data_IF_551457704234
#
_entry.id   IF_551457704234
#
_cell.length_a   1.000
_cell.length_b   1.000
_cell.length_c   1.000
_cell.angle_alpha   90.00
_cell.angle_beta   90.00
_cell.angle_gamma   90.00
#
_symmetry.space_group_name_H-M   'P 1'
#
loop_
_entity.id
_entity.type
_entity.pdbx_description
1 polymer ?
#
# COMPACT_ATOMS: atom_id res chain seq x y z
N UNK A 1 -25.55 10.65 -3.47
CA UNK A 1 -23.96 9.96 -3.16
C UNK A 1 -23.50 11.67 -3.61
N UNK A 2 -23.97 12.63 -2.85
CA UNK A 2 -22.79 13.71 -3.51
C UNK A 2 -22.09 14.06 -2.08
N UNK A 3 -20.04 13.53 -2.81
CA UNK A 3 -19.21 14.15 -1.77
C UNK A 3 -18.10 13.05 -1.47
N UNK A 4 -18.29 11.76 -2.22
CA UNK A 4 -17.37 10.63 -2.18
C UNK A 4 -16.58 10.67 -3.41
N UNK A 5 -15.22 10.98 -3.33
CA UNK A 5 -14.25 10.76 -4.37
C UNK A 5 -13.82 9.81 -5.13
N UNK A 6 -13.51 10.00 -6.30
CA UNK A 6 -13.65 8.64 -6.95
C UNK A 6 -12.97 7.99 -6.78
N UNK A 7 -11.09 8.04 -6.03
CA UNK A 7 -11.00 6.81 -5.23
C UNK A 7 -11.68 6.07 -4.03
N UNK A 8 -12.37 6.80 -3.13
CA UNK A 8 -13.11 5.69 -2.50
C UNK A 8 -14.05 5.60 -2.79
N UNK A 9 -14.77 5.81 -4.02
CA UNK A 9 -15.91 5.03 -5.03
C UNK A 9 -14.98 3.78 -5.10
N UNK A 10 -13.76 3.79 -5.98
CA UNK A 10 -12.93 2.47 -6.47
C UNK A 10 -12.64 1.46 -5.19
N UNK A 11 -12.18 2.07 -4.04
CA UNK A 11 -12.26 1.05 -2.66
C UNK A 11 -13.49 0.73 -2.61
N UNK A 12 -14.89 1.49 -2.23
CA UNK A 12 -15.74 0.59 -1.95
C UNK A 12 -16.33 -0.29 -3.58
N UNK A 13 -15.76 -0.23 -4.07
CA UNK A 13 -15.96 -1.04 -5.73
C UNK A 13 -15.19 -2.17 -5.78
N UNK A 14 -14.16 -2.08 -5.08
CA UNK A 14 -13.51 -3.15 -4.96
C UNK A 14 -13.66 -4.63 -3.95
N UNK A 15 -14.27 -3.35 -2.35
CA UNK A 15 -14.61 -4.27 -1.37
C UNK A 15 -15.75 -5.40 -1.57
N UNK A 16 -16.64 -5.13 -3.07
CA UNK A 16 -17.68 -5.79 -3.22
C UNK A 16 -18.07 -6.71 -4.51
N UNK A 17 -16.68 -6.46 -5.14
CA UNK A 17 -16.29 -7.00 -6.56
C UNK A 17 -15.19 -7.04 -6.89
N UNK A 18 -14.35 -7.84 -7.81
CA UNK A 18 -13.43 -8.23 -7.67
C UNK A 18 -12.61 -7.41 -9.00
N UNK A 19 -11.01 -7.06 -8.78
CA UNK A 19 -10.32 -6.36 -10.07
C UNK A 19 -10.82 -6.89 -11.10
N UNK A 20 -11.36 -8.11 -11.28
CA UNK A 20 -11.73 -8.71 -12.48
C UNK A 20 -12.47 -7.75 -13.51
N UNK A 21 -13.88 -8.12 -12.84
CA UNK A 21 -15.23 -7.73 -12.80
C UNK A 21 -15.26 -6.38 -13.39
N UNK A 22 -14.40 -5.59 -12.22
CA UNK A 22 -14.43 -3.83 -12.51
C UNK A 22 -13.20 -3.64 -13.78
N UNK A 23 -12.28 -4.09 -14.64
CA UNK A 23 -12.02 -3.90 -15.32
C UNK A 23 -12.72 -4.07 -16.48
N UNK A 24 -13.83 -4.98 -16.40
CA UNK A 24 -14.33 -5.00 -17.90
C UNK A 24 -15.27 -4.28 -18.17
N UNK A 25 -16.33 -3.89 -16.53
CA UNK A 25 -17.08 -3.32 -16.63
C UNK A 25 -17.06 -1.87 -17.52
N UNK A 26 -17.74 -1.49 -18.68
CA UNK A 26 -18.16 0.12 -19.07
C UNK A 26 -18.53 0.78 -18.71
N UNK A 27 -19.43 0.66 -17.85
CA UNK A 27 -19.91 1.88 -17.30
C UNK A 27 -18.86 2.54 -16.03
N UNK A 28 -17.89 2.05 -15.32
CA UNK A 28 -16.75 2.23 -14.60
C UNK A 28 -15.79 2.83 -15.43
N UNK A 29 -15.91 3.29 -16.79
CA UNK A 29 -14.75 3.54 -17.27
C UNK A 29 -14.03 4.72 -16.53
N UNK A 30 -14.63 5.57 -16.55
CA UNK A 30 -14.42 7.55 -15.82
C UNK A 30 -13.72 7.12 -14.47
N UNK A 31 -13.46 5.44 -13.63
CA UNK A 31 -13.64 4.89 -12.24
C UNK A 31 -12.28 3.81 -12.40
N UNK A 32 -11.81 3.42 -13.98
CA UNK A 32 -10.89 2.35 -13.85
C UNK A 32 -9.57 2.81 -13.55
N UNK A 33 -8.78 4.16 -13.63
CA UNK A 33 -7.64 4.65 -13.20
C UNK A 33 -7.37 4.50 -11.70
N UNK A 34 -8.68 4.78 -11.42
CA UNK A 34 -8.59 4.95 -9.58
C UNK A 34 -8.88 3.43 -9.11
N UNK A 35 -9.73 2.68 -10.03
CA UNK A 35 -9.72 1.11 -9.82
C UNK A 35 -8.12 0.20 -9.62
N UNK A 36 -7.36 0.85 -10.91
CA UNK A 36 -6.04 0.38 -11.11
C UNK A 36 -5.04 0.99 -10.29
N UNK A 37 -5.33 1.83 -9.40
CA UNK A 37 -4.20 2.51 -9.06
C UNK A 37 -4.57 2.50 -7.62
N UNK A 38 -5.69 2.07 -7.05
CA UNK A 38 -5.63 1.34 -5.74
C UNK A 38 -5.16 0.25 -5.62
N UNK A 39 -5.22 -0.88 -6.36
CA UNK A 39 -5.09 -2.30 -6.54
C UNK A 39 -3.05 -2.34 -6.71
N UNK A 40 -2.54 -1.38 -7.50
CA UNK A 40 -1.49 -1.20 -7.49
C UNK A 40 -0.88 -0.29 -6.60
N UNK A 41 -1.22 0.37 -5.78
CA UNK A 41 -0.96 0.65 -4.44
C UNK A 41 -0.84 -0.42 -3.24
N UNK A 42 -1.80 -1.07 -3.19
CA UNK A 42 -2.17 -2.13 -1.69
C UNK A 42 -0.79 -3.19 -2.57
N UNK A 43 -0.43 -3.69 -3.94
CA UNK A 43 0.60 -4.26 -4.59
C UNK A 43 1.87 -3.98 -3.93
N UNK A 44 2.36 -2.74 -4.24
CA UNK A 44 3.27 -2.43 -4.19
C UNK A 44 4.18 -1.79 -2.21
N UNK A 45 2.51 -1.40 -1.67
CA UNK A 45 2.95 -1.17 -0.06
C UNK A 45 3.49 -2.82 0.39
N UNK A 46 2.61 -3.91 -0.13
CA UNK A 46 2.78 -5.47 -0.15
C UNK A 46 4.08 -5.43 0.00
N UNK A 47 4.77 -5.50 -1.03
CA UNK A 47 6.15 -5.72 -1.79
C UNK A 47 7.13 -4.94 -1.00
N UNK A 48 6.62 -3.64 -0.84
CA UNK A 48 7.95 -2.54 0.08
C UNK A 48 8.21 -3.59 1.75
N UNK A 49 6.89 -3.96 2.51
CA UNK A 49 6.82 -4.39 3.86
C UNK A 49 7.51 -5.37 3.32
N UNK A 50 7.47 -6.50 2.21
CA UNK A 50 8.05 -8.35 2.28
C UNK A 50 9.88 -7.64 1.90
N UNK A 51 10.23 -6.85 0.92
CA UNK A 51 10.85 -6.63 0.25
C UNK A 51 12.34 -5.88 1.04
N UNK A 52 11.34 -4.78 2.22
CA UNK A 52 12.28 -3.81 2.46
C UNK A 52 11.97 -2.63 1.29
N UNK A 53 11.92 -1.07 1.85
CA UNK A 53 11.31 0.11 0.74
C UNK A 53 12.82 0.23 -0.50
N UNK A 54 13.65 0.07 0.47
CA UNK A 54 15.18 0.09 -0.36
C UNK A 54 15.48 -0.82 -1.88
N UNK A 55 15.26 -2.12 -1.23
CA UNK A 55 15.48 -3.18 -1.98
C UNK A 55 14.31 -3.12 -3.23
N UNK A 56 13.09 -2.64 -2.67
CA UNK A 56 11.97 -2.78 -3.56
C UNK A 56 11.90 -1.55 -4.54
N UNK A 57 12.31 -0.69 -3.95
CA UNK A 57 12.61 0.85 -4.98
C UNK A 57 14.02 0.25 -6.31
N UNK A 58 14.96 -0.06 -5.58
CA UNK A 58 15.97 -0.78 -6.73
C UNK A 58 15.51 -1.49 -7.43
N UNK A 59 14.89 -2.69 -7.28
CA UNK A 59 13.88 -3.74 -8.71
C UNK A 59 13.56 -2.97 -9.22
N UNK A 60 12.26 -1.64 -8.77
CA UNK A 60 11.81 -1.35 -9.72
C UNK A 60 12.71 -0.49 -10.57
N UNK A 61 13.25 0.25 -10.35
CA UNK A 61 14.18 1.16 -10.75
C UNK A 61 15.20 0.25 -11.74
N UNK A 62 15.27 -0.81 -11.66
CA UNK A 62 16.34 -2.03 -12.79
C UNK A 62 15.56 -2.37 -13.78
N UNK A 63 14.27 -2.78 -12.92
CA UNK A 63 13.12 -3.23 -14.13
C UNK A 63 12.85 -1.93 -15.23
N UNK A 64 12.47 -0.54 -14.91
CA UNK A 64 12.17 -0.14 -15.36
C UNK A 64 13.17 0.57 -16.61
N UNK A 65 14.84 0.28 -16.03
CA UNK A 65 15.88 0.79 -16.94
C UNK A 65 16.20 -0.26 -17.73
N UNK A 66 15.84 -1.18 -17.58
CA UNK A 66 15.74 -2.70 -18.78
C UNK A 66 14.56 -2.82 -19.82
N UNK A 67 13.85 -1.74 -19.50
CA UNK A 67 12.88 -1.59 -20.21
C UNK A 67 11.93 -0.24 -20.60
N UNK A 68 13.17 0.32 -20.46
CA UNK A 68 12.71 1.78 -21.49
C UNK A 68 13.15 1.77 -23.12
N UNK A 69 11.28 2.74 -23.21
CA UNK A 69 11.26 2.50 -23.89
C UNK A 69 10.39 1.04 -24.53
N UNK A 70 10.08 0.36 -24.05
CA UNK A 70 9.69 -1.22 -24.17
C UNK A 70 8.39 -1.24 -23.79
N UNK A 71 7.07 -1.73 -24.41
CA UNK A 71 5.81 -1.94 -23.87
C UNK A 71 6.24 -3.55 -23.18
N UNK A 72 5.67 -3.53 -21.88
CA UNK A 72 6.14 -4.75 -21.15
C UNK A 72 4.35 -5.08 -20.71
N UNK A 73 4.28 -6.35 -21.13
CA UNK A 73 3.33 -7.33 -20.59
C UNK A 73 3.52 -7.26 -19.11
N UNK A 74 2.12 -7.33 -18.27
CA UNK A 74 2.14 -7.09 -17.30
C UNK A 74 2.51 -8.54 -16.33
N UNK A 75 2.47 -10.09 -16.59
CA UNK A 75 2.94 -10.76 -16.70
C UNK A 75 4.54 -10.64 -16.51
N UNK A 76 5.02 -10.45 -17.60
CA UNK A 76 6.38 -10.27 -17.80
C UNK A 76 7.35 -9.58 -16.65
N UNK A 77 6.65 -8.25 -16.32
CA UNK A 77 6.56 -7.16 -15.59
C UNK A 77 6.75 -7.88 -14.08
N UNK A 78 5.74 -8.38 -13.41
CA UNK A 78 5.55 -9.30 -12.34
C UNK A 78 6.98 -10.42 -11.96
N UNK A 79 7.22 -11.32 -13.05
CA UNK A 79 8.49 -12.01 -13.72
C UNK A 79 9.38 -11.55 -13.46
N UNK A 80 9.93 -10.56 -13.95
CA UNK A 80 11.12 -9.64 -14.25
C UNK A 80 11.46 -9.01 -12.62
N UNK A 81 10.32 -8.76 -12.11
CA UNK A 81 10.19 -8.13 -10.58
C UNK A 81 10.60 -8.87 -9.68
N UNK A 82 10.12 -9.93 -9.62
CA UNK A 82 10.39 -11.40 -8.60
C UNK A 82 12.12 -12.03 -9.50
N UNK A 83 12.39 -12.14 -10.16
CA UNK A 83 13.36 -12.43 -10.40
C UNK A 83 14.34 -11.56 -10.07
N UNK A 84 14.63 -10.37 -10.53
CA UNK A 84 15.41 -9.09 -9.84
C UNK A 84 15.52 -9.17 -8.14
N UNK A 85 14.26 -9.21 -7.03
CA UNK A 85 14.11 -8.85 -5.89
C UNK A 85 14.83 -10.10 -5.48
N UNK A 86 14.14 -11.54 -6.03
CA UNK A 86 14.23 -12.71 -5.66
C UNK A 86 12.72 -13.33 -4.32
N UNK A 87 12.16 -12.50 -4.86
CA UNK A 87 10.58 -12.54 -3.66
C UNK A 87 9.43 -13.08 -4.96
N UNK A 88 8.53 -13.57 -4.54
CA UNK A 88 7.77 -14.28 -5.30
C UNK A 88 6.16 -13.27 -5.49
N UNK A 89 6.76 -12.15 -6.31
CA UNK A 89 5.60 -10.88 -6.28
C UNK A 89 4.38 -11.57 -6.68
N UNK A 90 4.06 -12.48 -7.27
CA UNK A 90 3.08 -12.82 -7.88
C UNK A 90 1.97 -13.12 -6.53
N UNK A 91 2.91 -14.12 -5.48
CA UNK A 91 1.98 -14.34 -4.02
C UNK A 91 1.29 -13.00 -3.79
N UNK A 92 1.86 -11.69 -4.26
CA UNK A 92 1.76 -10.91 -3.18
C UNK A 92 0.60 -10.09 -3.62
N UNK A 93 0.52 -10.27 -5.16
CA UNK A 93 -0.86 -9.98 -6.19
C UNK A 93 -1.92 -10.22 -5.44
N UNK A 94 -2.00 -11.65 -4.38
CA UNK A 94 -2.74 -11.91 -3.66
C UNK A 94 -4.11 -12.48 -4.79
N UNK A 95 -5.44 -12.25 -4.31
CA UNK A 95 -6.32 -12.65 -4.84
C UNK A 95 -7.35 -11.68 -5.80
N UNK A 96 -6.32 -11.48 -6.97
CA UNK A 96 -6.99 -10.29 -7.93
C UNK A 96 -8.35 -10.85 -8.42
N UNK A 97 -8.66 -12.13 -8.02
CA UNK A 97 -9.85 -12.93 -8.80
C UNK A 97 -10.80 -12.87 -7.33
N UNK A 98 -10.91 -12.37 -6.24
CA UNK A 98 -11.53 -12.27 -4.89
C UNK A 98 -11.63 -11.07 -4.41
N UNK A 99 -12.94 -10.84 -4.40
CA UNK A 99 -12.84 -9.22 -3.49
C UNK A 99 -12.19 -8.91 -2.45
N UNK A 100 -12.05 -7.94 -1.96
CA UNK A 100 -10.71 -6.99 -1.43
C UNK A 100 -11.85 -6.71 0.08
N UNK A 101 -11.82 -7.23 0.83
CA UNK A 101 -12.43 -7.04 1.76
C UNK A 101 -11.96 -5.60 2.65
N UNK A 102 -12.31 -4.46 3.23
CA UNK A 102 -11.19 -3.67 3.97
C UNK A 102 -11.35 -3.88 5.22
N UNK A 103 -9.94 -3.88 5.88
CA UNK A 103 -9.95 -3.93 7.43
C UNK A 103 -10.36 -2.38 8.19
N UNK A 104 -10.81 -2.81 9.07
CA UNK A 104 -11.31 -1.66 10.04
C UNK A 104 -10.21 -1.41 11.30
N UNK A 105 -9.92 -0.29 11.02
CA UNK A 105 -9.27 0.01 12.14
C UNK A 105 -9.74 0.72 13.18
N UNK A 106 -9.50 1.00 14.61
CA UNK A 106 -9.71 1.72 15.87
C UNK A 106 -8.41 2.36 16.11
N UNK A 107 -8.35 3.50 16.21
CA UNK A 107 -7.41 4.32 16.64
C UNK A 107 -7.19 4.85 18.07
N UNK A 108 -6.65 4.79 18.81
CA UNK A 108 -6.45 5.33 20.44
C UNK A 108 -5.79 7.02 20.32
N UNK A 109 -5.93 7.90 21.09
CA UNK A 109 -5.23 8.77 21.26
C UNK A 109 -3.53 8.82 21.51
N UNK A 110 -3.20 9.51 20.25
CA UNK A 110 -1.35 9.53 19.89
C UNK A 110 -1.05 10.20 21.40
N UNK A 111 -0.31 10.00 22.09
CA UNK A 111 0.59 10.81 22.84
C UNK A 111 2.26 10.40 22.63
N UNK A 112 3.18 12.15 22.43
CA UNK A 112 3.84 12.35 22.23
C UNK A 112 4.79 12.77 23.42
N UNK A 113 5.32 11.99 23.68
CA UNK A 113 7.15 12.26 25.00
C UNK A 113 8.18 12.65 24.45
N UNK A 114 8.50 13.65 24.64
CA UNK A 114 10.02 14.05 24.25
C UNK A 114 10.88 13.59 24.91
N UNK A 115 12.18 12.70 24.88
CA UNK A 115 13.00 12.25 25.90
C UNK A 115 14.24 12.34 25.57
N UNK A 116 15.39 13.03 26.26
CA UNK A 116 16.84 13.40 26.13
C UNK A 116 17.45 12.25 26.58
N UNK A 117 18.79 11.71 25.37
CA UNK A 117 19.64 10.93 25.57
C UNK A 117 20.75 11.29 26.86
N UNK A 118 21.63 10.63 27.09
CA UNK A 118 23.20 11.17 28.02
C UNK A 118 23.88 12.06 27.27
N UNK A 119 23.67 11.90 25.61
CA UNK A 119 24.41 13.00 25.16
C UNK A 119 24.12 14.24 24.55
N UNK A 120 22.73 14.29 25.72
CA UNK A 120 21.61 16.15 24.99
C UNK A 120 20.66 15.94 24.08
N UNK A 121 20.86 15.14 23.65
CA UNK A 121 19.87 15.16 22.18
C UNK A 121 18.69 14.72 22.20
N UNK A 122 17.61 15.42 22.16
CA UNK A 122 16.30 15.17 22.01
C UNK A 122 15.84 14.88 21.04
N UNK A 123 14.97 13.61 21.72
CA UNK A 123 14.31 12.78 21.03
C UNK A 123 12.75 12.48 21.42
N UNK A 124 11.49 12.60 20.12
CA UNK A 124 10.10 12.28 20.33
C UNK A 124 9.49 10.53 20.52
N UNK A 125 9.11 10.23 21.16
CA UNK A 125 8.29 9.17 21.17
C UNK A 125 6.92 9.41 20.88
N UNK A 126 6.70 8.84 19.60
CA UNK A 126 4.79 9.15 19.43
C UNK A 126 4.41 7.77 19.90
N UNK A 127 3.48 7.05 20.67
CA UNK A 127 2.51 6.22 21.08
C UNK A 127 1.28 6.39 20.54
N UNK A 128 0.93 4.91 19.64
CA UNK A 128 -0.68 5.46 19.24
C UNK A 128 -1.55 3.63 19.38
N UNK A 129 -2.29 3.48 20.29
CA UNK A 129 -2.78 1.92 20.00
C UNK A 129 -3.63 1.58 18.70
N UNK A 130 -3.36 0.93 17.59
CA UNK A 130 -3.87 0.90 16.42
C UNK A 130 -4.39 -0.67 16.62
N UNK A 131 -5.48 -0.85 16.53
CA UNK A 131 -6.36 -2.06 16.73
C UNK A 131 -7.25 -2.44 15.54
N UNK A 132 -6.51 -3.44 14.66
CA UNK A 132 -7.45 -4.14 13.59
C UNK A 132 -9.09 -5.02 14.24
N UNK A 133 -10.06 -4.42 14.29
CA UNK A 133 -11.50 -4.72 14.53
C UNK A 133 -12.00 -5.69 12.94
N UNK A 134 -11.29 -5.88 12.27
CA UNK A 134 -11.82 -7.07 11.20
C UNK A 134 -11.01 -8.29 10.90
N UNK A 135 -11.57 -9.08 10.27
CA UNK A 135 -11.23 -10.57 10.52
C UNK A 135 -10.13 -10.73 9.05
N UNK A 136 -9.81 -9.23 8.29
CA UNK A 136 -8.69 -9.16 7.43
C UNK A 136 -7.28 -8.31 7.79
N UNK A 137 -6.64 -9.06 7.23
CA UNK A 137 -5.24 -7.85 7.50
C UNK A 137 -4.85 -6.89 6.62
N UNK A 138 -4.21 -5.91 7.01
CA UNK A 138 -3.96 -4.70 6.84
C UNK A 138 -3.15 -3.80 6.54
N UNK A 139 -2.77 -3.10 5.70
CA UNK A 139 -1.72 -2.22 5.63
C UNK A 139 -2.21 -0.73 6.38
N UNK A 140 -1.29 -0.15 7.52
CA UNK A 140 -1.72 1.16 7.74
C UNK A 140 -0.22 2.25 7.42
N UNK A 141 -0.22 3.01 6.88
CA UNK A 141 0.06 3.97 6.05
C UNK A 141 0.35 4.72 7.05
N UNK A 142 1.09 5.17 7.38
CA UNK A 142 1.46 6.58 8.83
C UNK A 142 2.65 7.37 8.13
N UNK A 143 2.19 8.38 8.05
CA UNK A 143 3.01 10.03 7.91
C UNK A 143 2.57 11.01 9.11
N UNK A 144 4.17 11.07 9.70
CA UNK A 144 4.12 12.07 10.49
C UNK A 144 4.66 13.42 9.78
N UNK A 145 4.35 14.57 10.51
CA UNK A 145 4.65 15.42 9.51
C UNK A 145 4.72 17.00 10.57
N UNK A 146 6.27 17.75 10.53
CA UNK A 146 6.18 18.96 11.52
C UNK A 146 6.76 19.76 10.44
N UNK A 147 6.13 20.97 10.38
CA UNK A 147 6.05 22.07 9.85
C UNK A 147 6.18 22.25 8.46
N UNK A 148 5.28 21.47 7.86
CA UNK A 148 5.03 21.15 6.25
C UNK A 148 5.97 20.11 5.80
N UNK A 149 6.92 19.27 6.34
CA UNK A 149 8.06 18.77 5.87
C UNK A 149 7.91 17.43 6.56
N UNK A 150 7.97 16.42 5.90
CA UNK A 150 7.90 14.87 5.89
C UNK A 150 9.19 14.00 7.12
N UNK A 151 8.71 13.93 8.23
CA UNK A 151 9.46 13.01 9.06
C UNK A 151 9.39 11.55 8.92
N UNK A 152 8.53 11.25 9.12
CA UNK A 152 8.85 9.67 8.86
C UNK A 152 7.16 8.98 8.09
N UNK A 153 8.18 8.28 7.20
CA UNK A 153 6.62 7.45 6.51
C UNK A 153 7.31 5.96 6.56
N UNK A 154 5.91 5.59 7.54
CA UNK A 154 6.13 3.44 7.62
C UNK A 154 4.92 3.13 7.69
N UNK A 155 5.25 1.99 6.83
CA UNK A 155 4.01 0.80 6.93
C UNK A 155 3.97 -0.28 7.62
N UNK A 156 2.77 -0.28 8.60
CA UNK A 156 2.35 -1.07 9.72
C UNK A 156 1.85 -2.49 8.72
N UNK A 157 2.37 -3.40 9.32
CA UNK A 157 1.28 -4.86 8.75
C UNK A 157 1.03 -5.34 10.51
N UNK A 158 -0.86 -6.02 9.99
CA UNK A 158 -1.26 -6.00 11.53
C UNK A 158 -2.01 -7.05 10.67
N UNK A 159 -1.97 -8.38 11.67
CA UNK A 159 -2.37 -9.69 11.04
C UNK A 159 -3.42 -9.71 12.06
N UNK A 160 -4.81 -10.18 11.18
CA UNK A 160 -6.15 -10.61 12.45
C UNK A 160 -5.92 -11.41 13.37
N UNK A 161 -6.11 -11.51 14.48
CA UNK A 161 -5.94 -12.32 15.63
C UNK A 161 -7.50 -13.29 15.57
#
# INVERSE_FOLDING_TARGET
>A
INGISNNEKAVLLLEKRTFKELLVDMELRNLQNNIVGQEASRLFARAEINMGVEAFRDSLYSLLKRNTFLNIKFENMLDTLGEISRTDIRSLLGEWEKTTPLPFYSLGEPTLTKITNKGGEEFFVLKMLISNNSDYDGIIHMDIRKDGWWYLSAFLHESAI
#
